data_IF_264508898515
#
_entry.id   IF_264508898515
#
_cell.length_a   1.000
_cell.length_b   1.000
_cell.length_c   1.000
_cell.angle_alpha   90.00
_cell.angle_beta   90.00
_cell.angle_gamma   90.00
#
_symmetry.space_group_name_H-M   'P 1'
#
loop_
_entity.id
_entity.type
_entity.pdbx_description
1 polymer ?
#
# COMPACT_ATOMS: atom_id res chain seq x y z
N UNK A 1 -7.53 23.12 -30.54
CA UNK A 1 -6.80 23.97 -31.30
C UNK A 1 -5.65 22.61 -30.92
N UNK A 2 -5.03 21.46 -32.18
CA UNK A 2 -4.26 20.55 -31.71
C UNK A 2 -2.54 21.29 -31.80
N UNK A 3 -2.02 20.87 -31.38
CA UNK A 3 -0.44 21.09 -31.42
C UNK A 3 -0.04 21.68 -32.45
N UNK A 4 -0.04 20.58 -33.44
CA UNK A 4 0.47 21.09 -34.89
C UNK A 4 0.18 22.50 -35.08
N UNK A 5 -0.93 22.89 -35.32
CA UNK A 5 -2.03 24.38 -35.46
C UNK A 5 -1.07 25.14 -34.60
N UNK A 6 -0.88 25.22 -33.42
CA UNK A 6 -0.25 26.46 -32.14
C UNK A 6 1.49 25.93 -32.70
N UNK A 7 1.91 25.53 -33.50
CA UNK A 7 3.07 25.67 -33.47
C UNK A 7 3.78 26.16 -35.18
N UNK A 8 2.51 25.83 -35.85
CA UNK A 8 2.37 26.05 -37.10
C UNK A 8 2.10 28.05 -36.87
N UNK A 9 1.35 28.17 -36.32
CA UNK A 9 1.06 29.52 -35.82
C UNK A 9 2.67 30.47 -35.37
N UNK A 10 3.25 29.68 -34.22
CA UNK A 10 3.83 30.40 -33.76
C UNK A 10 5.25 30.26 -35.11
N UNK A 11 5.63 29.63 -35.88
CA UNK A 11 6.27 29.58 -37.37
C UNK A 11 5.69 30.87 -37.88
N UNK A 12 4.49 30.90 -38.32
CA UNK A 12 4.36 31.92 -39.41
C UNK A 12 4.43 32.88 -38.81
N UNK A 13 4.43 33.44 -37.64
CA UNK A 13 4.81 34.50 -36.87
C UNK A 13 6.24 34.78 -36.32
N UNK A 14 7.14 33.86 -36.34
CA UNK A 14 8.56 34.23 -36.49
C UNK A 14 8.71 34.38 -38.12
N UNK A 15 8.27 33.68 -38.96
CA UNK A 15 9.11 34.37 -40.42
C UNK A 15 8.20 35.76 -40.67
N UNK A 16 7.22 36.38 -40.25
CA UNK A 16 6.87 37.39 -40.09
C UNK A 16 8.04 38.51 -39.36
N UNK A 17 8.47 38.45 -38.27
CA UNK A 17 9.33 38.91 -37.97
C UNK A 17 10.94 39.37 -38.55
N UNK A 18 11.27 38.73 -39.63
CA UNK A 18 11.95 39.27 -40.79
C UNK A 18 13.64 39.07 -40.34
N UNK A 19 13.92 37.91 -38.93
CA UNK A 19 14.90 37.81 -38.53
C UNK A 19 15.86 37.70 -39.36
N UNK A 20 17.22 38.04 -38.96
CA UNK A 20 18.46 37.85 -39.92
C UNK A 20 19.04 36.18 -39.66
N UNK A 21 18.97 35.40 -40.60
CA UNK A 21 19.07 33.81 -40.52
C UNK A 21 20.72 33.54 -40.48
N UNK A 22 21.70 34.91 -40.49
CA UNK A 22 22.96 34.67 -40.21
C UNK A 22 23.33 34.94 -38.66
N UNK A 23 22.44 35.04 -38.06
CA UNK A 23 22.60 35.80 -36.26
C UNK A 23 22.54 34.18 -35.13
N UNK A 24 23.45 33.99 -34.42
CA UNK A 24 23.54 32.88 -33.85
C UNK A 24 22.19 32.61 -32.79
N UNK A 25 21.86 33.84 -32.68
CA UNK A 25 20.73 33.71 -31.53
C UNK A 25 19.16 33.07 -32.93
N UNK A 26 19.03 33.66 -33.89
CA UNK A 26 17.96 33.31 -34.68
C UNK A 26 17.86 31.85 -35.53
N UNK A 27 19.55 30.98 -35.30
CA UNK A 27 19.38 29.33 -35.93
C UNK A 27 19.51 28.75 -34.85
N UNK A 28 19.22 29.23 -33.36
CA UNK A 28 19.01 28.57 -32.24
C UNK A 28 17.23 28.70 -31.86
N UNK A 29 17.04 29.75 -32.21
CA UNK A 29 14.89 30.08 -32.49
C UNK A 29 14.55 28.77 -33.15
N UNK A 30 15.01 28.78 -34.39
CA UNK A 30 14.90 27.91 -35.95
C UNK A 30 14.73 26.69 -35.03
N UNK A 31 16.37 26.19 -34.76
CA UNK A 31 16.03 24.82 -34.14
C UNK A 31 15.20 24.28 -32.96
N UNK A 32 14.48 25.45 -32.42
CA UNK A 32 14.09 25.23 -31.40
C UNK A 32 12.03 24.85 -32.00
N UNK A 33 11.89 25.85 -33.11
CA UNK A 33 11.11 25.99 -33.58
C UNK A 33 10.57 24.08 -34.30
N UNK A 34 11.88 24.04 -34.78
CA UNK A 34 11.92 22.71 -35.51
C UNK A 34 11.96 21.38 -34.98
N UNK A 35 12.71 21.81 -33.21
CA UNK A 35 12.00 20.74 -32.37
C UNK A 35 10.26 20.40 -31.56
N UNK A 36 10.00 21.96 -31.76
CA UNK A 36 8.66 21.55 -31.41
C UNK A 36 7.53 20.96 -31.80
N UNK A 37 8.25 21.37 -33.61
CA UNK A 37 7.29 20.79 -34.74
C UNK A 37 6.98 18.96 -34.69
N UNK A 38 8.32 18.61 -34.39
CA UNK A 38 8.80 17.24 -34.31
C UNK A 38 8.54 16.48 -33.03
N UNK A 39 7.95 17.46 -31.91
CA UNK A 39 7.23 17.07 -30.81
C UNK A 39 5.84 17.52 -30.86
N UNK A 40 5.10 17.78 -31.35
CA UNK A 40 3.79 18.23 -32.48
C UNK A 40 3.33 17.00 -32.52
N UNK A 41 4.39 16.27 -33.75
CA UNK A 41 3.66 15.32 -34.14
C UNK A 41 3.66 13.69 -33.43
N UNK A 42 4.82 13.57 -32.65
CA UNK A 42 4.99 13.14 -32.01
C UNK A 42 4.07 12.59 -30.80
N UNK A 43 3.56 13.82 -30.41
CA UNK A 43 2.30 13.74 -29.25
C UNK A 43 1.04 12.92 -29.68
N UNK A 44 0.41 14.02 -31.15
CA UNK A 44 -0.25 13.12 -32.13
C UNK A 44 -0.51 11.91 -32.15
N UNK A 45 0.50 11.87 -32.68
CA UNK A 45 0.62 9.95 -33.00
C UNK A 45 0.41 9.15 -31.73
N UNK A 46 0.97 9.73 -30.55
CA UNK A 46 1.11 8.91 -28.61
C UNK A 46 -0.63 9.32 -28.43
N UNK A 47 -1.30 10.55 -28.74
CA UNK A 47 -2.59 10.41 -28.61
C UNK A 47 -3.22 9.55 -29.28
N UNK A 48 -3.27 8.92 -30.43
CA UNK A 48 -3.56 8.10 -31.64
C UNK A 48 -3.59 6.77 -30.24
N UNK A 49 -2.19 6.51 -30.05
CA UNK A 49 -1.65 5.13 -30.14
C UNK A 49 -2.63 4.92 -28.63
N UNK A 50 -2.42 5.94 -27.71
CA UNK A 50 -3.69 5.82 -26.13
C UNK A 50 -5.02 6.11 -26.73
N UNK A 51 -5.51 6.18 -27.88
CA UNK A 51 -7.10 6.32 -28.27
C UNK A 51 -7.08 4.58 -28.22
N UNK A 52 -6.07 3.64 -29.22
CA UNK A 52 -5.81 2.57 -29.59
C UNK A 52 -5.67 1.63 -28.46
N UNK A 53 -4.72 1.72 -27.37
CA UNK A 53 -5.02 1.29 -26.00
C UNK A 53 -5.85 0.98 -25.02
N UNK A 54 -6.99 2.69 -25.55
CA UNK A 54 -8.02 2.62 -23.96
C UNK A 54 -8.86 1.64 -24.76
N UNK A 55 -9.10 1.40 -26.15
CA UNK A 55 -9.78 0.67 -26.65
C UNK A 55 -9.30 -1.28 -26.94
N UNK A 56 -8.36 -0.97 -26.40
CA UNK A 56 -7.72 -2.56 -25.63
C UNK A 56 -8.11 -2.94 -24.66
N UNK A 57 -8.33 -1.98 -23.34
CA UNK A 57 -8.28 -1.96 -22.04
C UNK A 57 -9.99 -2.79 -22.30
N UNK A 58 -10.85 -1.58 -22.76
CA UNK A 58 -12.16 -2.06 -22.64
C UNK A 58 -12.92 -3.40 -23.32
N UNK A 59 -11.98 -3.88 -24.37
CA UNK A 59 -11.90 -4.98 -24.58
C UNK A 59 -11.44 -6.27 -23.91
N UNK A 60 -10.55 -6.26 -23.05
CA UNK A 60 -10.07 -6.83 -21.77
C UNK A 60 -11.33 -6.88 -21.12
N UNK A 61 -11.69 -5.36 -20.43
CA UNK A 61 -12.46 -5.68 -19.24
C UNK A 61 -14.12 -6.13 -19.51
N UNK A 62 -14.17 -6.23 -20.65
CA UNK A 62 -15.34 -6.93 -21.30
C UNK A 62 -15.13 -8.66 -21.61
N UNK A 63 -14.16 -9.08 -22.18
CA UNK A 63 -13.29 -10.55 -21.78
C UNK A 63 -13.58 -10.55 -20.26
N UNK A 64 -13.14 -10.23 -19.62
CA UNK A 64 -13.04 -10.63 -18.01
C UNK A 64 -14.60 -10.91 -17.45
N UNK A 65 -15.48 -9.56 -17.63
CA UNK A 65 -16.20 -9.81 -17.28
C UNK A 65 -17.41 -11.23 -18.12
N UNK A 66 -16.55 -11.41 -19.25
CA UNK A 66 -17.71 -12.81 -20.09
C UNK A 66 -17.14 -14.23 -19.38
N UNK A 67 -16.00 -14.09 -19.00
CA UNK A 67 -15.17 -15.12 -18.36
C UNK A 67 -15.82 -15.24 -16.29
N UNK A 68 -15.95 -13.85 -15.67
CA UNK A 68 -16.40 -13.45 -14.39
C UNK A 68 -18.29 -14.69 -14.48
N UNK A 69 -18.51 -14.13 -15.84
CA UNK A 69 -19.74 -14.75 -15.55
C UNK A 69 -20.04 -16.28 -16.21
N UNK A 70 -18.78 -16.97 -17.04
CA UNK A 70 -18.97 -18.32 -16.92
C UNK A 70 -19.30 -19.04 -15.78
N UNK A 71 -18.07 -18.20 -15.31
CA UNK A 71 -17.09 -19.30 -13.69
C UNK A 71 -17.86 -18.93 -12.56
N UNK A 72 -18.31 -17.46 -12.12
CA UNK A 72 -19.11 -17.33 -11.46
C UNK A 72 -20.52 -17.04 -11.16
N UNK A 73 -21.41 -16.84 -12.43
CA UNK A 73 -22.68 -16.64 -12.21
C UNK A 73 -23.28 -18.18 -13.07
N UNK A 74 -22.94 -18.84 -12.14
CA UNK A 74 -23.55 -19.77 -12.47
C UNK A 74 -24.43 -19.18 -11.28
N UNK A 75 -25.76 -19.21 -11.19
CA UNK A 75 -26.90 -19.14 -10.97
C UNK A 75 -26.92 -19.84 -9.93
N UNK A 76 -26.81 -19.70 -8.35
CA UNK A 76 -26.80 -20.93 -7.74
C UNK A 76 -28.01 -22.04 -7.54
N UNK A 77 -27.25 -22.86 -8.25
CA UNK A 77 -28.31 -24.45 -9.06
C UNK A 77 -28.30 -25.31 -7.86
N UNK A 78 -27.89 -24.77 -6.81
CA UNK A 78 -28.30 -25.55 -5.66
C UNK A 78 -29.38 -24.97 -5.22
N UNK A 79 -30.69 -25.82 -5.12
CA UNK A 79 -31.82 -25.42 -4.58
C UNK A 79 -31.45 -24.80 -3.28
N UNK A 80 -30.93 -24.62 -2.26
CA UNK A 80 -30.71 -23.87 -1.45
C UNK A 80 -30.78 -22.18 -1.37
N UNK A 81 -31.64 -21.86 -0.75
CA UNK A 81 -32.03 -20.78 -0.32
C UNK A 81 -31.27 -19.77 1.00
N UNK A 82 -29.87 -20.18 0.82
CA UNK A 82 -28.60 -20.22 1.96
C UNK A 82 -27.34 -19.94 1.12
N UNK A 83 -27.11 -19.51 0.07
CA UNK A 83 -25.92 -18.77 -0.56
C UNK A 83 -26.18 -17.61 -0.69
N UNK A 84 -26.37 -16.57 -0.19
CA UNK A 84 -26.57 -15.31 -0.24
C UNK A 84 -25.82 -15.22 1.39
N UNK A 85 -24.21 -15.77 1.84
CA UNK A 85 -23.80 -14.86 2.51
C UNK A 85 -22.64 -14.28 2.11
N UNK A 86 -22.65 -13.88 0.97
CA UNK A 86 -21.96 -12.53 0.61
C UNK A 86 -21.68 -11.90 1.55
N UNK A 87 -21.33 -12.30 3.13
CA UNK A 87 -21.10 -11.39 4.16
C UNK A 87 -19.92 -10.79 3.95
N UNK A 88 -19.65 -9.73 3.23
CA UNK A 88 -18.14 -8.85 3.14
C UNK A 88 -17.58 -8.32 4.75
N UNK A 89 -17.00 -9.69 4.94
CA UNK A 89 -15.78 -9.36 5.98
C UNK A 89 -14.53 -10.17 4.57
N UNK A 90 -13.49 -9.04 4.49
CA UNK A 90 -12.14 -9.41 4.33
C UNK A 90 -11.39 -9.55 5.63
N UNK A 91 -12.07 -10.96 5.92
CA UNK A 91 -11.15 -11.42 6.83
C UNK A 91 -10.17 -12.12 5.83
N UNK A 92 -8.85 -11.89 5.45
CA UNK A 92 -7.56 -12.11 5.65
C UNK A 92 -6.72 -11.96 6.94
N UNK A 93 -7.62 -12.48 7.73
CA UNK A 93 -6.64 -12.80 8.83
C UNK A 93 -5.96 -14.25 8.12
N UNK A 94 -4.75 -13.69 7.81
CA UNK A 94 -3.21 -14.94 7.97
C UNK A 94 -3.38 -15.43 9.27
N UNK A 95 -4.49 -16.10 9.29
CA UNK A 95 -4.24 -16.70 10.75
C UNK A 95 -3.17 -17.87 10.48
N UNK A 96 -2.00 -18.09 9.46
CA UNK A 96 -0.68 -18.45 10.07
C UNK A 96 0.61 -18.02 10.41
N UNK A 97 0.27 -16.27 10.56
CA UNK A 97 1.42 -15.40 10.79
C UNK A 97 1.26 -14.02 11.62
N UNK A 98 0.64 -14.29 12.65
CA UNK A 98 0.30 -12.61 12.94
C UNK A 98 1.33 -11.84 13.38
N UNK A 99 0.87 -10.60 12.99
CA UNK A 99 1.78 -9.45 12.80
C UNK A 99 1.50 -8.76 14.13
N UNK A 100 2.58 -8.48 15.29
CA UNK A 100 2.18 -6.90 16.43
C UNK A 100 3.04 -6.20 16.10
N UNK A 101 2.91 -5.23 16.60
CA UNK A 101 2.80 -3.66 16.59
C UNK A 101 4.15 -3.22 18.30
N UNK A 102 5.06 -3.49 17.72
CA UNK A 102 6.66 -3.07 19.04
C UNK A 102 6.65 -1.88 18.57
N UNK A 103 6.93 -0.77 19.77
CA UNK A 103 7.29 0.53 19.53
C UNK A 103 8.46 0.59 20.21
N UNK A 104 10.02 0.75 19.49
CA UNK A 104 11.30 1.28 19.78
C UNK A 104 11.53 2.12 20.60
N UNK A 105 11.88 1.72 21.90
CA UNK A 105 12.51 2.69 23.28
C UNK A 105 13.31 3.85 22.99
N UNK A 106 14.14 3.53 22.19
CA UNK A 106 15.26 4.32 21.91
C UNK A 106 14.68 5.79 20.71
N UNK A 107 14.19 5.05 19.89
CA UNK A 107 13.75 6.44 18.94
C UNK A 107 12.69 6.66 18.61
N UNK A 108 11.23 5.72 19.28
CA UNK A 108 9.89 6.17 18.96
C UNK A 108 9.83 5.59 17.49
N UNK A 109 9.82 5.02 16.99
CA UNK A 109 9.26 4.07 16.10
C UNK A 109 8.30 2.85 16.46
N UNK A 110 7.83 3.13 15.62
CA UNK A 110 6.40 1.97 15.55
C UNK A 110 7.04 0.64 14.28
N UNK A 111 7.33 -0.55 14.65
CA UNK A 111 7.92 -1.53 14.11
C UNK A 111 6.51 -2.37 14.03
N UNK A 112 5.90 -3.36 13.07
CA UNK A 112 5.12 -4.68 12.45
C UNK A 112 6.62 -5.91 12.57
N UNK A 113 6.28 -6.70 13.48
CA UNK A 113 7.09 -8.16 13.87
C UNK A 113 6.00 -8.74 13.81
N UNK A 114 6.47 -10.11 12.82
CA UNK A 114 5.52 -11.73 13.07
C UNK A 114 6.23 -12.08 14.29
N UNK A 115 4.92 -13.09 14.71
CA UNK A 115 5.15 -14.18 16.15
C UNK A 115 6.50 -14.82 16.20
N UNK A 116 6.84 -14.91 15.13
CA UNK A 116 8.55 -15.94 14.87
C UNK A 116 9.82 -15.43 14.88
N UNK A 117 9.81 -13.98 14.73
CA UNK A 117 10.59 -13.06 15.07
C UNK A 117 10.31 -12.86 16.37
N UNK A 118 9.56 -12.52 17.35
CA UNK A 118 9.14 -11.99 18.60
C UNK A 118 9.79 -13.23 19.51
N UNK A 119 9.77 -14.18 19.24
CA UNK A 119 9.82 -15.81 19.90
C UNK A 119 11.51 -16.03 19.54
N UNK A 120 12.11 -15.25 18.71
CA UNK A 120 13.82 -15.42 19.10
C UNK A 120 14.39 -14.71 20.39
N UNK A 121 13.04 -13.32 20.49
CA UNK A 121 13.78 -12.97 21.88
C UNK A 121 14.57 -11.34 21.21
N UNK A 122 15.17 -11.49 20.52
CA UNK A 122 15.85 -9.94 20.06
C UNK A 122 15.58 -9.46 18.72
N UNK A 123 15.37 -7.92 18.49
CA UNK A 123 15.02 -8.07 16.84
C UNK A 123 16.16 -6.74 17.12
N UNK A 124 16.84 -6.03 15.84
CA UNK A 124 17.38 -4.78 15.55
C UNK A 124 16.10 -3.60 15.28
N UNK A 125 16.50 -2.84 15.65
CA UNK A 125 15.51 -1.70 15.25
C UNK A 125 16.02 -1.10 13.67
N UNK A 126 15.38 -0.97 12.18
CA UNK A 126 15.87 -1.23 11.62
C UNK A 126 15.87 0.55 11.12
N UNK A 127 15.52 1.52 12.34
CA UNK A 127 15.86 3.22 12.21
C UNK A 127 16.95 3.37 12.86
N UNK A 128 17.17 2.78 14.10
CA UNK A 128 18.25 3.41 14.94
C UNK A 128 19.27 2.25 15.36
N UNK A 129 19.38 1.11 14.68
CA UNK A 129 20.14 -0.15 15.07
C UNK A 129 20.53 -0.43 16.67
N UNK A 130 19.23 -0.27 16.80
CA UNK A 130 19.26 -0.65 18.92
C UNK A 130 18.50 -2.26 18.93
N UNK A 131 19.23 -2.96 19.53
CA UNK A 131 18.74 -4.20 19.65
C UNK A 131 17.72 -4.11 20.55
N UNK A 132 16.17 -4.47 20.35
CA UNK A 132 15.18 -4.73 21.21
C UNK A 132 15.20 -6.06 22.01
N UNK A 133 15.53 -6.50 22.87
CA UNK A 133 15.42 -7.51 23.50
C UNK A 133 13.58 -7.63 24.16
N UNK A 134 13.13 -8.86 23.86
CA UNK A 134 11.95 -9.21 24.43
C UNK A 134 11.98 -10.08 25.50
N UNK A 135 11.56 -10.00 26.45
CA UNK A 135 11.55 -11.26 27.69
C UNK A 135 10.17 -12.00 27.96
N UNK A 136 9.59 -13.21 28.39
CA UNK A 136 8.44 -13.66 27.93
C UNK A 136 8.49 -14.47 29.39
N UNK A 137 9.51 -14.39 30.03
CA UNK A 137 9.96 -15.31 31.55
C UNK A 137 8.45 -14.87 31.95
N UNK A 138 7.61 -14.04 32.21
CA UNK A 138 6.63 -13.52 33.17
C UNK A 138 5.03 -13.78 32.81
N UNK A 139 5.40 -14.87 31.41
CA UNK A 139 3.99 -15.23 30.66
C UNK A 139 3.86 -16.27 30.71
N UNK A 140 4.97 -17.61 31.14
CA UNK A 140 5.30 -18.85 31.23
C UNK A 140 4.88 -19.39 32.32
N UNK A 141 4.95 -19.01 33.42
CA UNK A 141 5.22 -19.32 34.54
C UNK A 141 3.92 -19.99 35.12
N UNK A 142 4.20 -21.30 34.91
CA UNK A 142 2.94 -22.50 35.21
C UNK A 142 2.73 -22.65 37.05
N UNK A 143 3.36 -21.60 37.74
CA UNK A 143 2.91 -21.95 39.24
C UNK A 143 2.34 -20.75 39.83
N UNK A 144 1.51 -21.16 41.04
CA UNK A 144 0.62 -20.77 41.44
C UNK A 144 0.93 -19.35 42.60
N UNK A 145 0.58 -18.43 42.67
CA UNK A 145 0.52 -17.21 43.71
C UNK A 145 1.82 -16.22 44.39
N UNK A 146 1.74 -15.16 44.40
CA UNK A 146 2.65 -14.38 45.17
C UNK A 146 2.84 -12.72 45.21
N UNK A 147 1.48 -12.28 45.13
CA UNK A 147 1.32 -10.73 45.72
C UNK A 147 2.72 -9.55 45.77
N UNK A 148 2.41 -8.51 44.64
CA UNK A 148 3.04 -6.99 44.39
C UNK A 148 2.25 -6.11 44.06
N UNK A 149 0.69 -6.82 43.84
CA UNK A 149 -0.04 -5.39 43.81
C UNK A 149 -0.76 -4.88 45.03
N UNK A 150 -0.51 -3.37 44.84
CA UNK A 150 -0.89 -2.33 45.56
C UNK A 150 -1.93 -1.77 45.46
N UNK A 151 -3.26 -2.41 45.50
CA UNK A 151 -4.40 -2.40 45.14
C UNK A 151 -5.22 -2.88 46.30
N UNK A 152 -6.19 -1.14 46.79
CA UNK A 152 -6.97 -1.25 47.72
C UNK A 152 -8.20 -1.68 48.07
N UNK A 153 -8.85 -2.62 47.36
CA UNK A 153 -9.75 -3.50 47.61
C UNK A 153 -9.81 -4.85 46.85
N UNK A 154 -9.56 -5.53 48.15
CA UNK A 154 -9.39 -7.07 48.28
C UNK A 154 -9.76 -7.51 49.14
N UNK A 155 -11.14 -7.45 49.50
CA UNK A 155 -11.84 -8.24 50.90
C UNK A 155 -12.17 -9.41 50.64
N UNK A 156 -11.43 -10.61 50.77
CA UNK A 156 -11.89 -11.64 51.16
C UNK A 156 -10.91 -12.32 52.16
N UNK A 157 -12.12 -12.71 53.33
CA UNK A 157 -11.65 -13.30 54.87
C UNK A 157 -11.00 -14.36 54.58
N UNK A 158 -9.99 -14.65 55.63
CA UNK A 158 -9.30 -16.15 55.27
C UNK A 158 -9.74 -16.48 56.77
N UNK A 159 -10.35 -17.35 56.91
CA UNK A 159 -10.73 -18.16 58.27
C UNK A 159 -9.84 -19.76 57.65
N UNK A 160 -8.65 -19.57 58.27
CA UNK A 160 -7.59 -20.85 58.89
C UNK A 160 -7.86 -20.72 59.96
N UNK A 161 -8.47 -21.90 60.80
CA UNK A 161 -8.33 -22.60 61.53
C UNK A 161 -7.22 -23.96 61.37
N UNK A 162 -6.26 -23.98 61.77
CA UNK A 162 -5.50 -25.38 62.51
C UNK A 162 -4.14 -25.18 63.56
N UNK A 163 -3.95 -25.19 64.71
CA UNK A 163 -3.41 -25.10 65.85
C UNK A 163 -1.75 -25.46 65.52
N UNK A 164 -1.00 -24.71 66.09
CA UNK A 164 0.72 -24.74 66.41
C UNK A 164 0.57 -26.05 67.66
N UNK A 165 1.31 -26.62 67.25
CA UNK A 165 1.69 -27.73 68.22
C UNK A 165 3.08 -26.99 68.68
N UNK A 166 3.31 -27.22 70.44
CA UNK A 166 4.28 -27.33 71.08
C UNK A 166 4.03 -27.73 72.23
#
# INVERSE_FOLDING_TARGET
>A
MNLTEKISYIKGLAEGLNLDESKPEVKVINAILDLLDDISYSVNDMEDLYDDLSGQVDEIDQDLADVETELFDDDCNCGCDDCCDCDDEEDYEDEENPFYEVTCGSCGQKLNVSEDVLLEGEIECPNCGELLEFDFSDLFDEDECGHGCDCEECSHTADDAEADVE
#
